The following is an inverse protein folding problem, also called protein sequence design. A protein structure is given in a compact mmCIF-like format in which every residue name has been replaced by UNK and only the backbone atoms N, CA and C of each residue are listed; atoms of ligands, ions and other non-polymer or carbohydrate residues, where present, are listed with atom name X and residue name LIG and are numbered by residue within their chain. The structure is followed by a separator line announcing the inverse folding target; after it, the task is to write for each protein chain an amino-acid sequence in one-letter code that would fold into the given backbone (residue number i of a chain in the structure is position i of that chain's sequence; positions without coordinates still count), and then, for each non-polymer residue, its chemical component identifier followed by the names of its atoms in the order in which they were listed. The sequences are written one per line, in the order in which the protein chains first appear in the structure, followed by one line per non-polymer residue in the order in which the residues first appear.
data_IF_302161901494
#
_entry.id   IF_302161901494
#
_cell.length_a   1.000
_cell.length_b   1.000
_cell.length_c   1.000
_cell.angle_alpha   90.00
_cell.angle_beta   90.00
_cell.angle_gamma   90.00
#
_symmetry.space_group_name_H-M   'P 1'
#
loop_
_entity.id
_entity.type
_entity.pdbx_description
1 polymer ?
#
# COMPACT_ATOMS: atom_id res chain seq x y z
N UNK A 1 -48.39 -22.12 29.19
CA UNK A 1 -48.14 -23.13 27.96
C UNK A 1 -47.74 -21.68 26.77
N UNK A 2 -48.90 -21.21 26.95
CA UNK A 2 -48.22 -20.42 25.86
C UNK A 2 -47.53 -19.11 25.85
N UNK A 3 -46.97 -18.27 27.59
CA UNK A 3 -46.27 -17.39 28.05
C UNK A 3 -45.17 -17.90 28.13
N UNK A 4 -44.91 -19.49 28.21
CA UNK A 4 -43.47 -20.18 27.94
C UNK A 4 -43.25 -19.97 26.44
N UNK A 5 -43.84 -19.92 25.83
CA UNK A 5 -43.78 -20.04 24.50
C UNK A 5 -43.29 -18.90 23.93
N UNK A 6 -44.27 -17.65 24.21
CA UNK A 6 -43.74 -16.37 23.80
C UNK A 6 -42.54 -16.09 23.84
N UNK A 7 -41.83 -16.12 25.24
CA UNK A 7 -40.68 -16.13 26.36
C UNK A 7 -39.47 -16.86 25.62
N UNK A 8 -39.98 -17.79 24.89
CA UNK A 8 -38.86 -18.87 23.74
C UNK A 8 -38.73 -18.33 22.56
N UNK A 9 -39.64 -17.51 21.99
CA UNK A 9 -39.51 -16.68 21.06
C UNK A 9 -38.71 -15.52 21.34
N UNK A 10 -38.91 -14.49 21.96
CA UNK A 10 -38.64 -13.37 22.59
C UNK A 10 -37.36 -13.20 22.74
N UNK A 11 -36.75 -14.51 23.68
CA UNK A 11 -35.07 -14.88 23.59
C UNK A 11 -34.50 -15.28 22.80
N UNK A 12 -35.36 -16.23 22.10
CA UNK A 12 -34.66 -16.58 20.38
C UNK A 12 -33.82 -15.60 19.50
N UNK A 13 -34.66 -14.31 19.10
CA UNK A 13 -35.32 -13.34 18.43
C UNK A 13 -34.23 -12.16 19.17
N UNK A 14 -34.03 -12.01 20.16
CA UNK A 14 -32.86 -11.46 21.00
C UNK A 14 -31.19 -11.96 20.76
N UNK A 15 -31.10 -13.04 20.82
CA UNK A 15 -30.26 -13.55 20.57
C UNK A 15 -30.01 -13.67 19.01
N UNK A 16 -30.70 -13.89 18.12
CA UNK A 16 -30.52 -13.73 16.74
C UNK A 16 -30.14 -12.16 16.00
N UNK A 17 -30.61 -11.24 16.82
CA UNK A 17 -30.60 -9.74 16.82
C UNK A 17 -28.89 -9.35 17.18
N UNK A 18 -28.77 -10.29 18.51
CA UNK A 18 -27.33 -10.17 18.99
C UNK A 18 -26.04 -10.46 18.31
N UNK A 19 -26.49 -11.49 17.35
CA UNK A 19 -25.20 -12.14 16.39
C UNK A 19 -25.43 -11.45 15.61
N UNK A 20 -26.18 -11.03 15.16
CA UNK A 20 -26.52 -10.35 13.51
C UNK A 20 -25.65 -8.91 13.85
N UNK A 21 -25.78 -7.97 14.93
CA UNK A 21 -25.19 -6.32 15.88
C UNK A 21 -23.54 -7.20 15.65
N UNK A 22 -23.12 -8.21 16.25
CA UNK A 22 -21.40 -8.80 16.51
C UNK A 22 -20.91 -8.85 15.06
N UNK A 23 -22.01 -9.34 14.30
CA UNK A 23 -21.84 -9.44 12.76
C UNK A 23 -21.35 -8.52 11.94
N UNK A 24 -22.26 -7.44 11.99
CA UNK A 24 -22.06 -5.81 11.78
C UNK A 24 -20.94 -5.21 11.97
N UNK A 25 -20.35 -5.32 13.08
CA UNK A 25 -19.76 -4.83 13.71
C UNK A 25 -18.34 -5.11 13.55
N UNK A 26 -18.08 -6.32 13.37
CA UNK A 26 -17.23 -6.90 13.00
C UNK A 26 -16.94 -6.35 11.18
N UNK A 27 -17.75 -6.39 10.59
CA UNK A 27 -17.65 -6.26 9.13
C UNK A 27 -16.97 -5.11 8.77
N UNK A 28 -17.88 -4.33 9.82
CA UNK A 28 -17.66 -3.01 9.84
C UNK A 28 -16.34 -2.19 10.12
N UNK A 29 -15.92 -2.82 11.57
CA UNK A 29 -14.46 -2.45 11.25
C UNK A 29 -13.24 -3.36 10.16
N UNK A 30 -13.81 -4.33 10.06
CA UNK A 30 -12.85 -4.81 8.77
C UNK A 30 -12.82 -3.80 7.14
N UNK A 31 -14.15 -3.19 7.78
CA UNK A 31 -14.25 -1.95 6.21
C UNK A 31 -12.94 -1.09 6.35
N UNK A 32 -13.40 -0.78 7.86
CA UNK A 32 -12.91 0.65 7.88
C UNK A 32 -11.39 0.85 7.94
N UNK A 33 -10.87 -0.73 7.96
CA UNK A 33 -9.22 -1.27 8.27
C UNK A 33 -8.95 -1.17 6.76
N UNK A 34 -9.26 -2.04 5.72
CA UNK A 34 -9.38 -1.57 4.37
C UNK A 34 -9.54 -0.64 3.93
N UNK A 35 -10.14 0.17 4.42
CA UNK A 35 -10.38 1.49 3.61
C UNK A 35 -9.73 2.46 3.83
N UNK A 36 -8.48 2.55 5.10
CA UNK A 36 -7.48 2.88 6.01
C UNK A 36 -6.14 2.56 5.12
N UNK A 37 -6.21 1.16 4.49
CA UNK A 37 -4.77 0.21 4.05
C UNK A 37 -5.26 0.98 2.48
N UNK A 38 -6.07 0.91 1.63
CA UNK A 38 -6.29 1.60 0.68
C UNK A 38 -6.19 2.91 0.40
N UNK A 39 -6.23 4.26 1.38
CA UNK A 39 -5.39 5.46 1.36
C UNK A 39 -4.19 5.61 1.70
N UNK A 40 -3.51 4.51 2.75
CA UNK A 40 -2.25 4.81 2.89
C UNK A 40 -1.54 4.24 1.40
N UNK A 41 -1.87 3.06 0.45
CA UNK A 41 -1.59 2.25 -0.52
C UNK A 41 -1.11 3.37 -1.50
N UNK A 42 -2.92 4.62 -1.34
CA UNK A 42 -2.81 5.36 -2.74
C UNK A 42 -1.81 6.20 -2.28
N UNK A 43 -1.39 6.79 -1.37
CA UNK A 43 -0.53 7.83 -0.73
C UNK A 43 1.13 7.26 -0.78
N UNK A 44 1.12 5.73 -0.35
CA UNK A 44 2.80 5.18 -1.20
C UNK A 44 2.93 5.18 -2.06
N UNK A 45 1.87 4.79 -2.86
CA UNK A 45 2.11 5.15 -4.51
C UNK A 45 2.76 6.20 -4.60
N UNK A 46 2.09 7.35 -4.23
CA UNK A 46 2.48 8.45 -4.87
C UNK A 46 3.73 9.15 -4.42
N UNK A 47 4.17 9.19 -2.87
CA UNK A 47 5.03 9.24 -2.52
C UNK A 47 6.13 8.45 -3.13
N UNK A 48 6.51 7.38 -3.13
CA UNK A 48 7.16 6.40 -4.11
C UNK A 48 7.48 7.07 -5.41
N UNK A 49 6.33 7.50 -6.53
CA UNK A 49 7.04 8.00 -7.70
C UNK A 49 7.36 9.11 -7.47
N UNK A 50 6.81 10.16 -6.38
CA UNK A 50 7.99 11.43 -6.28
C UNK A 50 8.90 11.36 -5.75
N UNK A 51 9.38 10.43 -4.98
CA UNK A 51 10.79 9.78 -4.01
C UNK A 51 11.61 9.61 -5.18
N UNK A 52 11.21 8.46 -6.60
CA UNK A 52 12.19 7.79 -7.15
C UNK A 52 12.33 8.84 -7.66
N UNK A 53 11.91 10.12 -8.75
CA UNK A 53 12.29 11.19 -9.52
C UNK A 53 13.21 11.61 -8.89
N UNK A 54 13.64 12.21 -7.80
CA UNK A 54 15.02 12.89 -7.51
C UNK A 54 15.53 12.08 -7.10
N UNK A 55 16.06 10.41 -6.71
CA UNK A 55 16.78 10.16 -7.07
C UNK A 55 17.16 9.07 -8.14
N UNK A 56 16.45 9.45 -9.28
CA UNK A 56 16.80 8.80 -10.57
C UNK A 56 17.72 9.97 -11.12
N UNK A 57 17.52 11.03 -10.79
CA UNK A 57 18.15 12.92 -11.46
C UNK A 57 19.43 12.88 -10.62
N UNK A 58 19.54 12.49 -9.18
CA UNK A 58 21.07 12.09 -8.66
C UNK A 58 21.37 11.18 -8.78
N UNK A 59 20.93 9.69 -9.64
CA UNK A 59 21.82 8.63 -9.61
C UNK A 59 22.50 8.72 -11.27
N UNK A 60 21.78 9.62 -12.04
CA UNK A 60 21.91 10.12 -13.51
C UNK A 60 22.96 10.89 -13.53
N UNK A 61 23.02 11.70 -12.40
CA UNK A 61 23.96 12.77 -12.41
C UNK A 61 25.43 12.10 -11.70
N UNK A 62 25.48 11.55 -11.13
CA UNK A 62 26.68 10.66 -10.21
C UNK A 62 27.02 9.49 -11.65
N UNK A 63 26.22 8.67 -12.23
CA UNK A 63 26.45 8.11 -12.88
C UNK A 63 27.50 8.81 -14.71
N UNK A 64 26.72 10.05 -14.89
CA UNK A 64 27.91 10.73 -16.18
C UNK A 64 28.98 11.39 -15.49
N UNK A 65 29.15 11.52 -14.13
CA UNK A 65 30.20 12.18 -13.37
C UNK A 65 31.12 11.25 -13.52
N UNK A 66 30.89 9.80 -13.14
CA UNK A 66 31.87 8.88 -12.88
C UNK A 66 32.20 8.60 -14.74
N UNK A 67 31.50 8.87 -15.61
CA UNK A 67 31.96 8.52 -16.89
C UNK A 67 33.12 9.53 -17.57
N UNK A 68 32.46 10.60 -17.82
CA UNK A 68 33.30 11.97 -17.94
C UNK A 68 34.33 11.81 -16.79
N UNK A 69 34.65 12.05 -16.26
CA UNK A 69 35.79 12.04 -14.89
C UNK A 69 36.62 11.37 -14.89
N UNK A 70 36.51 9.99 -15.48
CA UNK A 70 37.21 8.32 -15.05
C UNK A 70 38.81 8.34 -15.01
N UNK A 71 39.29 9.33 -15.84
CA UNK A 71 40.53 9.23 -15.73
C UNK A 71 40.83 10.77 -14.79
N UNK A 72 40.24 11.37 -14.24
CA UNK A 72 40.91 12.51 -13.60
C UNK A 72 40.08 12.97 -12.05
N UNK A 73 39.17 11.76 -11.75
CA UNK A 73 39.00 11.33 -10.41
C UNK A 73 40.00 11.38 -9.81
N UNK A 74 40.06 11.74 -8.28
CA UNK A 74 40.87 11.17 -7.09
C UNK A 74 40.07 9.86 -6.54
N UNK A 75 40.66 9.11 -6.25
CA UNK A 75 40.73 8.07 -5.95
C UNK A 75 39.11 7.80 -4.47
N UNK A 76 39.25 8.98 -3.73
CA UNK A 76 39.13 9.56 -2.79
C UNK A 76 37.15 10.08 -3.04
N UNK A 77 37.45 10.59 -4.27
CA UNK A 77 36.18 11.49 -5.27
C UNK A 77 35.20 10.26 -5.46
N UNK A 78 35.96 9.36 -6.36
CA UNK A 78 35.75 7.91 -6.51
C UNK A 78 34.45 7.08 -5.81
N UNK A 79 35.46 6.58 -4.61
CA UNK A 79 34.59 6.10 -3.40
C UNK A 79 33.33 7.00 -3.09
N UNK A 80 33.82 8.32 -2.72
CA UNK A 80 32.30 8.90 -1.99
C UNK A 80 31.11 8.83 -3.87
N UNK A 81 31.67 9.18 -4.87
CA UNK A 81 30.56 8.86 -5.78
C UNK A 81 29.94 6.90 -6.19
N UNK A 82 30.35 6.68 -5.26
CA UNK A 82 29.79 4.75 -5.13
C UNK A 82 29.58 5.15 -3.78
N UNK A 83 29.67 5.67 -2.57
CA UNK A 83 28.85 5.40 -1.56
C UNK A 83 27.90 6.18 -1.55
N UNK A 84 27.29 7.58 -2.55
CA UNK A 84 26.25 8.14 -2.98
C UNK A 84 24.96 7.17 -4.23
N UNK A 85 25.58 6.30 -5.30
CA UNK A 85 25.23 5.74 -5.61
C UNK A 85 24.59 4.18 -4.91
N UNK A 86 25.49 3.56 -3.82
CA UNK A 86 24.96 3.10 -3.03
C UNK A 86 23.77 3.05 -2.06
N UNK A 87 23.62 4.36 -1.79
CA UNK A 87 22.94 5.02 -0.85
C UNK A 87 21.65 5.21 -1.72
N UNK A 88 21.33 6.17 -2.86
CA UNK A 88 20.09 5.67 -3.94
C UNK A 88 19.93 4.50 -4.10
N UNK A 89 20.46 3.29 -4.30
CA UNK A 89 20.45 2.13 -4.22
C UNK A 89 19.44 1.63 -3.21
N UNK A 90 20.12 1.82 -1.71
CA UNK A 90 19.25 1.45 -0.82
C UNK A 90 17.99 2.10 -0.29
N UNK A 91 17.78 3.03 -0.56
CA UNK A 91 16.30 4.28 -0.52
C UNK A 91 15.84 3.74 -1.63
N UNK A 92 15.78 3.44 -3.22
CA UNK A 92 14.97 2.51 -4.36
C UNK A 92 14.55 1.27 -3.50
N UNK A 93 15.22 0.43 -2.85
CA UNK A 93 14.89 -0.56 -2.40
C UNK A 93 14.07 -0.30 -1.37
N UNK A 94 14.00 0.13 -0.11
CA UNK A 94 13.32 0.59 0.69
C UNK A 94 11.81 1.40 0.50
N UNK A 95 11.90 1.71 -0.48
CA UNK A 95 10.78 2.59 -1.41
C UNK A 95 9.76 1.39 -1.90
N UNK A 96 10.35 0.33 -2.46
CA UNK A 96 9.66 -0.37 -2.91
C UNK A 96 9.25 -1.77 -2.05
N UNK A 97 9.72 -2.20 -0.88
CA UNK A 97 9.60 -2.56 -0.26
C UNK A 97 8.82 -2.17 1.41
N UNK A 98 8.08 -1.17 1.32
CA UNK A 98 6.99 -0.55 1.55
C UNK A 98 5.54 -0.07 0.79
N UNK A 99 6.08 -0.29 -0.63
CA UNK A 99 4.81 -0.44 -1.43
C UNK A 99 4.26 -1.69 -0.80
N UNK A 100 5.43 -2.85 -1.36
CA UNK A 100 4.97 -4.48 -1.75
C UNK A 100 4.13 -4.57 -0.46
N UNK A 101 3.86 -4.38 0.35
CA UNK A 101 3.66 -4.31 2.23
C UNK A 101 2.00 -3.83 1.68
N UNK A 102 1.81 -2.92 0.85
CA UNK A 102 0.94 -2.07 0.78
C UNK A 102 0.33 -3.24 -0.25
N UNK A 103 0.76 -3.56 -1.12
CA UNK A 103 0.14 -3.76 -2.33
C UNK A 103 -0.97 -5.33 -2.30
N UNK A 104 -0.59 -5.49 -0.99
CA UNK A 104 -1.75 -6.92 -0.94
C UNK A 104 -3.04 -7.02 -0.57
N UNK A 105 -3.65 -5.86 -1.48
CA UNK A 105 -5.13 -5.65 -1.87
C UNK A 105 -5.35 -6.31 -3.35
N UNK A 106 -6.48 -7.43 -2.94
CA UNK A 106 -6.96 -7.94 -4.10
C UNK A 106 -7.58 -7.29 -4.98
N UNK A 107 -7.15 -7.42 -5.69
CA UNK A 107 -8.08 -6.62 -7.28
C UNK A 107 -9.35 -6.78 -7.65
N UNK A 108 -10.00 -6.29 -6.97
CA UNK A 108 -11.85 -6.65 -6.87
C UNK A 108 -12.01 -6.11 -8.18
N UNK A 109 -11.97 -7.44 -9.20
CA UNK A 109 -12.45 -7.15 -10.53
C UNK A 109 -13.93 -7.29 -10.66
N UNK A 110 -14.36 -5.93 -10.62
CA UNK A 110 -16.23 -5.74 -11.28
C UNK A 110 -16.15 -6.22 -13.01
N UNK A 111 -17.41 -6.88 -12.58
CA UNK A 111 -17.61 -7.18 -14.06
C UNK A 111 -18.27 -5.81 -14.78
N UNK A 112 -17.66 -5.25 -15.46
CA UNK A 112 -18.22 -4.15 -15.93
C UNK A 112 -18.67 -4.93 -17.54
N UNK A 113 -19.76 -4.27 -17.49
CA UNK A 113 -20.54 -4.54 -19.16
C UNK A 113 -20.04 -3.35 -19.43
N UNK A 114 -19.35 -3.44 -20.88
CA UNK A 114 -19.10 -2.22 -22.01
C UNK A 114 -20.67 -2.36 -22.43
N UNK A 115 -21.23 -1.66 -22.08
CA UNK A 115 -22.51 -1.25 -22.71
C UNK A 115 -21.90 -0.52 -23.95
N UNK A 116 -22.48 -0.80 -24.98
CA UNK A 116 -22.29 -0.47 -26.52
C UNK A 116 -22.87 0.83 -26.74
N UNK A 117 -22.17 1.79 -27.09
CA UNK A 117 -22.03 3.37 -27.21
C UNK A 117 -21.56 3.39 -28.86
N UNK A 118 -22.57 3.38 -29.38
CA UNK A 118 -22.76 3.61 -30.88
C UNK A 118 -22.32 2.32 -32.02
#
# INVERSE_FOLDING_TARGET
MFSSIILILNSKLTTALDIKNIKINELSNELIKSERLSAIGELAARLSHDLRNPLSVIKTSVEISLIRNKDTLSPKDNEAMQRINNAITRMTNQIEDVLDYVKTTELQKIKCQLIHVF
#
